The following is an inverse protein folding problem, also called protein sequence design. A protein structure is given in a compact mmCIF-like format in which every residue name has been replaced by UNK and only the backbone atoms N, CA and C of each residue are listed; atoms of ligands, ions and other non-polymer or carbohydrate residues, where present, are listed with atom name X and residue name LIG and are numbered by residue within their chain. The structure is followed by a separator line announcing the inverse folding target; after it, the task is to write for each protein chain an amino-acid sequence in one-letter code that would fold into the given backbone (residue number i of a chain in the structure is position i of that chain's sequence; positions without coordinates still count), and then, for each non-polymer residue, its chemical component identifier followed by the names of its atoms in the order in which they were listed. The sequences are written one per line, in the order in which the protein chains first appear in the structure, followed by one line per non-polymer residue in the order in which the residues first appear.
data_IF_536394341069
#
_entry.id   IF_536394341069
#
_cell.length_a   1.000
_cell.length_b   1.000
_cell.length_c   1.000
_cell.angle_alpha   90.00
_cell.angle_beta   90.00
_cell.angle_gamma   90.00
#
_symmetry.space_group_name_H-M   'P 1'
#
loop_
_entity.id
_entity.type
_entity.pdbx_description
1 polymer ?
#
# COMPACT_ATOMS: atom_id res chain seq x y z
N UNK A 1 -4.43 -2.35 -39.11
CA UNK A 1 -4.74 -1.74 -38.25
C UNK A 1 -3.50 -1.49 -37.36
N UNK A 2 -3.04 0.16 -37.63
CA UNK A 2 -2.07 0.25 -36.61
C UNK A 2 -2.16 -0.20 -35.20
N UNK A 3 -1.08 -0.77 -34.81
CA UNK A 3 -0.88 -1.25 -33.28
C UNK A 3 0.01 -0.29 -31.78
N UNK A 4 -0.14 -0.03 -30.86
CA UNK A 4 0.34 0.42 -30.15
C UNK A 4 1.97 -0.57 -29.99
N UNK A 5 2.90 0.00 -29.35
CA UNK A 5 4.14 -0.86 -29.61
C UNK A 5 4.38 -1.75 -28.07
N UNK A 6 3.48 -1.35 -26.63
CA UNK A 6 4.48 -1.85 -25.67
C UNK A 6 3.03 -3.46 -25.54
N UNK A 7 1.96 -2.74 -25.51
CA UNK A 7 0.48 -3.47 -25.12
C UNK A 7 -0.24 -4.09 -26.33
N UNK A 8 0.21 -3.58 -27.93
CA UNK A 8 -0.31 -3.84 -29.05
C UNK A 8 -1.92 -3.68 -29.02
N UNK A 9 -2.45 -2.66 -28.75
CA UNK A 9 -3.48 -2.20 -28.64
C UNK A 9 -4.07 -1.84 -30.27
N UNK A 10 -5.35 -2.09 -30.73
CA UNK A 10 -5.78 -1.42 -32.16
C UNK A 10 -6.08 -0.28 -32.12
N UNK A 11 -5.17 1.16 -32.69
CA UNK A 11 -5.84 2.09 -32.24
C UNK A 11 -7.00 1.97 -33.73
N UNK A 12 -8.04 3.02 -33.27
CA UNK A 12 -9.14 2.66 -34.46
C UNK A 12 -8.90 3.57 -35.53
N UNK A 13 -8.60 2.98 -37.00
CA UNK A 13 -8.89 4.18 -37.73
C UNK A 13 -10.26 4.06 -38.40
N UNK A 14 -10.09 5.67 -37.64
CA UNK A 14 -11.84 6.59 -37.99
C UNK A 14 -12.07 7.68 -38.81
N UNK A 15 -12.72 7.73 -39.83
CA UNK A 15 -12.80 8.53 -40.97
C UNK A 15 -13.02 9.88 -40.65
N UNK A 16 -13.73 10.15 -39.33
CA UNK A 16 -14.50 11.63 -39.28
C UNK A 16 -14.09 11.71 -37.32
N UNK A 17 -12.97 11.94 -37.01
CA UNK A 17 -12.19 12.12 -36.81
C UNK A 17 -11.38 13.05 -34.99
N UNK A 18 -12.75 13.18 -34.31
CA UNK A 18 -12.43 14.45 -33.78
C UNK A 18 -12.57 13.32 -31.96
N UNK A 19 -13.23 12.51 -31.81
CA UNK A 19 -13.37 11.42 -30.98
C UNK A 19 -12.05 10.48 -31.25
N UNK A 20 -11.72 10.26 -31.70
CA UNK A 20 -10.18 9.40 -31.82
C UNK A 20 -8.99 9.04 -31.13
N UNK A 21 -9.03 10.84 -31.50
CA UNK A 21 -7.14 11.72 -31.40
C UNK A 21 -7.87 11.40 -29.52
N UNK A 22 -8.61 11.69 -28.76
CA UNK A 22 -8.29 11.28 -27.17
C UNK A 22 -8.36 9.98 -27.03
N UNK A 23 -9.25 8.87 -27.65
CA UNK A 23 -8.53 7.46 -27.59
C UNK A 23 -7.49 7.13 -28.19
N UNK A 24 -7.08 7.65 -28.78
CA UNK A 24 -5.31 7.01 -29.44
C UNK A 24 -4.77 7.49 -28.22
N UNK A 25 -4.70 8.61 -28.07
CA UNK A 25 -3.63 9.39 -26.90
C UNK A 25 -3.81 8.65 -25.41
N UNK A 26 -4.57 8.32 -25.02
CA UNK A 26 -5.10 7.64 -24.20
C UNK A 26 -4.30 5.84 -23.90
N UNK A 27 -4.81 5.81 -25.51
CA UNK A 27 -4.15 4.21 -25.80
C UNK A 27 -2.46 4.52 -25.40
N UNK A 28 -1.73 5.43 -26.10
CA UNK A 28 -0.38 5.63 -26.21
C UNK A 28 -0.01 5.80 -24.47
N UNK A 29 -0.88 6.62 -23.70
CA UNK A 29 -0.50 6.96 -22.20
C UNK A 29 -0.33 5.80 -21.59
N UNK A 30 -1.33 4.79 -21.63
CA UNK A 30 -1.10 3.65 -21.08
C UNK A 30 -0.33 2.49 -21.50
N UNK A 31 -0.11 2.36 -22.94
CA UNK A 31 1.00 1.74 -23.47
C UNK A 31 2.31 2.28 -23.03
N UNK A 32 2.74 3.49 -22.87
CA UNK A 32 3.85 4.15 -22.34
C UNK A 32 4.04 3.77 -20.85
N UNK A 33 3.22 3.99 -19.73
CA UNK A 33 2.94 3.66 -18.55
C UNK A 33 3.16 2.08 -18.34
N UNK A 34 2.93 1.24 -19.02
CA UNK A 34 2.76 -0.14 -19.22
C UNK A 34 4.20 -0.61 -19.42
N UNK A 35 5.37 0.02 -20.39
CA UNK A 35 6.33 -0.48 -20.70
C UNK A 35 7.59 0.67 -19.69
N UNK A 36 7.17 1.64 -19.13
CA UNK A 36 7.41 1.96 -17.91
C UNK A 36 8.06 1.19 -16.93
N UNK A 37 6.64 0.65 -16.71
CA UNK A 37 6.58 -0.28 -15.15
C UNK A 37 7.56 -1.56 -15.61
N UNK A 38 6.97 -2.50 -16.71
CA UNK A 38 7.84 -3.77 -17.25
C UNK A 38 9.46 -3.28 -17.09
N UNK A 39 9.67 -2.29 -17.91
CA UNK A 39 11.24 -2.24 -17.73
C UNK A 39 11.64 -1.79 -16.68
N UNK A 40 11.31 -1.51 -15.82
CA UNK A 40 11.82 -1.28 -14.17
C UNK A 40 11.44 -2.51 -13.49
N UNK A 41 10.23 -3.36 -13.54
CA UNK A 41 10.00 -4.68 -12.83
C UNK A 41 11.68 -5.71 -13.48
N UNK A 42 11.62 -5.20 -14.75
CA UNK A 42 12.57 -6.59 -15.09
C UNK A 42 14.10 -5.84 -14.85
N UNK A 43 14.49 -4.39 -14.78
CA UNK A 43 15.58 -4.12 -13.53
C UNK A 43 15.43 -4.44 -12.41
N UNK A 44 14.80 -4.82 -11.67
CA UNK A 44 14.59 -5.00 -10.23
C UNK A 44 14.39 -6.52 -10.03
N UNK A 45 13.69 -7.28 -11.19
CA UNK A 45 14.03 -8.67 -10.86
C UNK A 45 15.40 -9.20 -11.25
N UNK A 46 16.40 -8.74 -11.74
CA UNK A 46 17.82 -9.19 -11.78
C UNK A 46 18.68 -8.72 -10.44
N UNK A 47 17.74 -7.71 -9.47
CA UNK A 47 19.15 -7.53 -8.25
C UNK A 47 18.20 -7.85 -7.00
N UNK A 48 16.89 -7.77 -7.16
CA UNK A 48 15.69 -8.02 -5.82
C UNK A 48 15.36 -9.23 -5.62
N UNK A 49 15.10 -9.44 -4.19
CA UNK A 49 13.66 -10.94 -3.74
C UNK A 49 12.80 -9.77 -3.69
N UNK A 50 11.42 -9.64 -5.22
CA UNK A 50 10.50 -8.81 -4.71
C UNK A 50 9.58 -10.18 -4.53
N UNK A 51 9.12 -9.75 -3.25
CA UNK A 51 7.79 -10.26 -2.77
C UNK A 51 6.80 -10.21 -3.33
N UNK A 52 5.96 -8.75 -3.56
CA UNK A 52 4.71 -8.06 -3.89
C UNK A 52 4.97 -6.99 -5.08
N UNK A 53 3.98 -6.78 -5.67
CA UNK A 53 3.64 -5.22 -6.39
C UNK A 53 2.41 -4.92 -6.26
N UNK A 54 2.24 -3.72 -6.12
CA UNK A 54 0.96 -3.31 -6.46
C UNK A 54 1.27 -1.94 -7.18
N UNK A 55 0.18 -1.45 -7.94
CA UNK A 55 0.12 0.05 -9.01
C UNK A 55 -0.88 0.38 -8.41
N UNK A 56 -0.45 1.83 -7.76
CA UNK A 56 -1.34 2.69 -7.29
C UNK A 56 -1.96 4.01 -8.14
N UNK A 57 -3.02 4.30 -8.14
CA UNK A 57 -3.03 5.35 -9.09
C UNK A 57 -4.48 6.34 -8.47
N UNK A 58 -3.90 7.36 -7.83
CA UNK A 58 -4.55 8.52 -7.19
C UNK A 58 -5.72 8.70 -7.86
N UNK A 59 -6.00 8.78 -9.33
CA UNK A 59 -6.93 9.52 -9.48
C UNK A 59 -7.99 8.20 -9.97
N UNK A 60 -7.69 7.55 -8.89
CA UNK A 60 -9.07 5.95 -8.53
C UNK A 60 -9.50 6.38 -6.89
N UNK A 61 -8.85 7.41 -6.51
CA UNK A 61 -9.39 7.79 -4.96
C UNK A 61 -10.75 8.66 -5.20
N UNK A 62 -11.26 7.93 -3.89
CA UNK A 62 -12.62 8.76 -3.63
C UNK A 62 -12.55 10.57 -4.09
N UNK A 63 -11.77 11.16 -3.75
CA UNK A 63 -11.63 12.75 -4.36
C UNK A 63 -10.68 12.64 -5.45
N UNK A 64 -10.48 11.68 -6.32
CA UNK A 64 -9.90 11.46 -7.62
C UNK A 64 -8.12 12.12 -7.65
N UNK A 65 -7.71 11.71 -6.30
CA UNK A 65 -6.50 12.47 -5.96
C UNK A 65 -6.13 13.60 -5.31
N UNK A 66 -6.34 14.40 -5.32
CA UNK A 66 -6.81 15.55 -4.79
C UNK A 66 -6.00 15.61 -3.27
N UNK A 67 -6.15 14.85 -2.59
CA UNK A 67 -5.47 14.90 -0.97
C UNK A 67 -4.07 14.86 -1.52
N UNK A 68 -3.38 14.39 -2.20
CA UNK A 68 -1.97 14.84 -2.41
C UNK A 68 -1.38 16.25 -2.48
N UNK A 69 -2.53 17.45 -3.01
CA UNK A 69 -2.39 18.94 -2.97
C UNK A 69 -2.15 19.41 -1.14
N UNK A 70 -3.39 18.44 -0.38
CA UNK A 70 -3.59 18.81 0.79
C UNK A 70 -2.87 18.37 1.77
N UNK A 71 -1.70 17.39 1.47
CA UNK A 71 -0.30 16.72 2.26
C UNK A 71 0.51 17.70 2.20
N UNK A 72 0.83 18.86 1.34
CA UNK A 72 2.30 19.73 1.45
C UNK A 72 2.70 19.83 2.95
N UNK A 73 1.52 19.99 3.95
CA UNK A 73 1.79 20.31 5.45
C UNK A 73 2.59 19.32 5.86
N UNK A 74 2.46 17.86 5.66
CA UNK A 74 3.02 16.52 6.19
C UNK A 74 4.36 16.80 6.05
N UNK A 75 5.07 16.33 7.25
CA UNK A 75 6.21 16.19 7.53
C UNK A 75 7.47 15.44 6.24
N UNK A 76 6.74 14.39 5.49
CA UNK A 76 6.98 13.72 4.60
C UNK A 76 7.40 14.41 3.22
N UNK A 77 6.78 15.96 3.09
CA UNK A 77 6.07 16.30 2.08
C UNK A 77 7.76 17.54 1.90
N UNK A 78 7.80 17.63 3.58
CA UNK A 78 9.54 18.39 3.24
C UNK A 78 10.88 18.59 3.76
N UNK A 79 10.42 16.70 3.64
CA UNK A 79 11.99 15.79 4.29
C UNK A 79 12.67 16.37 3.10
N UNK A 80 14.48 16.28 3.53
CA UNK A 80 15.57 16.14 2.60
C UNK A 80 15.05 15.39 1.25
N UNK A 81 15.35 15.94 0.00
CA UNK A 81 15.40 15.17 -0.93
C UNK A 81 16.63 14.36 -1.83
N UNK A 82 16.41 13.58 -2.60
CA UNK A 82 18.12 12.87 -2.92
C UNK A 82 18.80 11.97 -1.65
N UNK A 83 17.81 11.06 -0.66
CA UNK A 83 18.80 10.77 0.10
C UNK A 83 19.01 9.10 -0.42
N UNK A 84 19.37 7.89 0.49
CA UNK A 84 19.47 6.80 0.10
C UNK A 84 17.51 6.62 0.20
N UNK A 85 16.63 7.39 1.45
CA UNK A 85 15.62 6.69 1.10
C UNK A 85 14.27 8.06 0.65
N UNK A 86 14.86 8.87 0.25
CA UNK A 86 14.40 9.65 -0.48
C UNK A 86 14.28 10.22 -1.89
N UNK A 87 13.52 10.11 -3.02
CA UNK A 87 13.72 10.43 -4.39
C UNK A 87 14.02 12.03 -4.45
N UNK A 88 13.93 12.49 -5.67
CA UNK A 88 13.86 13.90 -5.56
C UNK A 88 12.59 14.86 -6.25
N UNK A 89 11.56 14.24 -5.92
CA UNK A 89 10.02 15.05 -6.10
C UNK A 89 9.88 14.97 -4.34
N UNK A 90 9.15 16.04 -4.41
CA UNK A 90 7.81 16.13 -2.91
C UNK A 90 6.45 15.43 -3.39
N UNK A 91 6.02 15.76 -4.21
CA UNK A 91 4.72 15.23 -4.60
C UNK A 91 4.52 14.03 -4.78
N UNK A 92 3.30 13.29 -3.92
CA UNK A 92 3.06 12.02 -4.27
C UNK A 92 3.02 11.68 -5.54
N UNK A 93 3.47 10.53 -6.22
CA UNK A 93 3.39 10.46 -7.54
C UNK A 93 1.73 9.74 -8.13
N UNK A 94 1.31 10.65 -9.13
CA UNK A 94 -0.02 10.27 -9.64
C UNK A 94 -0.35 8.56 -9.95
N UNK A 95 0.72 8.26 -10.63
CA UNK A 95 0.35 6.77 -10.48
C UNK A 95 2.07 6.07 -9.97
N UNK A 96 1.58 5.72 -8.77
CA UNK A 96 2.79 4.68 -7.79
C UNK A 96 3.31 3.11 -8.13
N UNK A 97 4.37 3.04 -8.69
CA UNK A 97 4.56 1.39 -8.60
C UNK A 97 5.51 1.24 -7.14
N UNK A 98 4.33 0.60 -5.85
CA UNK A 98 4.98 0.05 -4.88
C UNK A 98 5.20 -1.66 -4.58
N UNK A 99 6.96 -1.73 -4.97
CA UNK A 99 7.14 -2.77 -4.42
C UNK A 99 7.20 -3.09 -3.13
N UNK A 100 7.48 -4.63 -2.90
CA UNK A 100 7.70 -5.15 -1.33
C UNK A 100 8.78 -5.52 -1.74
N UNK A 101 9.78 -5.84 -1.36
CA UNK A 101 11.11 -6.92 -1.16
C UNK A 101 11.25 -7.57 -0.20
N UNK A 102 12.38 -8.34 0.45
CA UNK A 102 12.03 -8.93 1.60
C UNK A 102 12.89 -7.98 2.78
N UNK A 103 14.08 -6.55 2.39
CA UNK A 103 14.22 -5.89 3.21
C UNK A 103 13.41 -4.36 3.36
N UNK A 104 12.75 -4.06 2.60
CA UNK A 104 12.42 -2.67 2.06
C UNK A 104 10.73 -2.80 1.44
N UNK A 105 10.33 -1.68 1.55
CA UNK A 105 9.10 -1.33 0.58
C UNK A 105 9.49 -0.10 -0.22
N UNK A 106 9.66 -0.72 -1.28
CA UNK A 106 9.71 1.12 -2.26
C UNK A 106 8.88 1.84 -3.10
N UNK A 107 8.52 2.92 -2.87
CA UNK A 107 7.47 3.63 -4.23
C UNK A 107 8.32 3.84 -4.90
N UNK A 108 8.11 3.61 -6.50
CA UNK A 108 8.44 4.20 -7.06
C UNK A 108 7.52 5.43 -8.10
N UNK A 109 8.00 6.55 -8.88
CA UNK A 109 7.40 7.27 -9.29
C UNK A 109 7.09 6.45 -10.83
N UNK A 110 6.35 5.90 -11.63
CA UNK A 110 5.74 5.97 -12.97
C UNK A 110 5.30 6.86 -13.79
N UNK A 111 5.08 7.71 -13.16
CA UNK A 111 4.69 8.89 -14.31
C UNK A 111 5.60 9.42 -14.79
N UNK A 112 7.21 9.28 -14.15
CA UNK A 112 8.20 10.04 -14.76
C UNK A 112 9.11 8.64 -15.13
N UNK A 113 9.94 9.26 -16.71
CA UNK A 113 10.56 8.42 -17.11
C UNK A 113 11.39 7.62 -16.56
N UNK A 114 11.68 6.37 -16.58
CA UNK A 114 12.76 5.39 -15.51
C UNK A 114 12.36 5.00 -14.64
N UNK A 115 11.29 5.29 -14.06
CA UNK A 115 10.66 4.91 -12.61
C UNK A 115 11.17 5.40 -11.13
N UNK A 116 11.67 6.50 -11.07
CA UNK A 116 12.89 6.81 -10.45
C UNK A 116 11.94 6.45 -8.92
N UNK A 117 13.23 5.96 -8.07
CA UNK A 117 12.22 5.98 -6.20
C UNK A 117 11.94 7.12 -5.61
N UNK A 118 10.53 7.29 -5.27
CA UNK A 118 9.96 7.99 -4.68
C UNK A 118 10.22 8.01 -2.86
N UNK A 119 10.39 7.03 -2.62
CA UNK A 119 10.29 6.77 -1.12
C UNK A 119 10.61 5.25 -0.36
N UNK A 120 11.06 5.02 0.19
CA UNK A 120 11.59 3.85 0.93
C UNK A 120 11.32 3.97 2.07
N UNK A 121 10.80 2.46 2.54
CA UNK A 121 10.56 2.44 3.82
C UNK A 121 11.42 1.04 4.39
N UNK A 122 12.32 0.85 5.09
CA UNK A 122 13.19 -0.03 5.28
C UNK A 122 12.83 -0.84 6.59
N UNK A 123 13.21 -2.45 6.51
CA UNK A 123 12.94 -3.09 7.92
C UNK A 123 14.16 -2.68 8.83
N UNK A 124 13.75 -2.37 10.18
CA UNK A 124 14.29 -1.63 11.15
C UNK A 124 15.94 -2.68 11.59
N UNK A 125 16.21 -2.52 12.68
CA UNK A 125 17.66 -3.18 13.32
C UNK A 125 17.35 -2.87 14.28
N UNK A 126 15.66 -3.12 14.73
CA UNK A 126 15.57 -3.39 16.28
C UNK A 126 14.06 -4.36 16.86
N UNK A 127 14.37 -4.14 17.83
CA UNK A 127 13.30 -4.96 18.69
C UNK A 127 11.79 -4.31 18.86
N UNK A 128 10.70 -4.74 18.98
CA UNK A 128 9.14 -4.35 19.17
C UNK A 128 8.90 -2.84 19.62
N UNK A 129 10.24 -2.50 20.46
CA UNK A 129 9.95 -0.53 21.21
C UNK A 129 10.71 0.11 20.33
N UNK A 130 11.92 -0.04 19.54
CA UNK A 130 12.95 0.78 18.73
C UNK A 130 12.42 0.71 17.27
N UNK A 131 11.57 0.01 16.85
CA UNK A 131 11.63 0.20 15.05
C UNK A 131 11.19 0.97 14.56
N UNK A 132 11.72 0.58 12.73
CA UNK A 132 11.32 1.35 11.97
C UNK A 132 9.74 1.79 12.03
N UNK A 133 9.12 2.83 11.12
CA UNK A 133 8.13 2.66 10.57
C UNK A 133 7.99 1.84 9.10
N UNK A 134 7.27 0.80 8.84
CA UNK A 134 7.31 -0.10 7.71
C UNK A 134 7.43 -1.60 8.16
N UNK A 135 8.59 -1.76 8.80
CA UNK A 135 8.57 -3.24 9.45
C UNK A 135 9.60 -2.75 10.65
N UNK A 136 9.31 -4.27 11.52
CA UNK A 136 9.86 -3.80 12.88
C UNK A 136 11.06 -4.43 13.37
N UNK A 137 11.14 -5.84 12.83
CA UNK A 137 12.40 -7.02 13.01
C UNK A 137 13.02 -7.22 12.64
N UNK A 138 14.30 -7.75 12.71
CA UNK A 138 15.36 -8.60 12.24
C UNK A 138 14.57 -9.98 11.87
N UNK A 139 14.05 -10.30 10.93
CA UNK A 139 13.54 -11.51 10.35
C UNK A 139 11.74 -11.53 9.58
N UNK A 140 11.30 -10.07 10.00
CA UNK A 140 9.90 -9.74 9.65
C UNK A 140 10.32 -9.46 7.90
N UNK A 141 9.73 -9.98 6.93
CA UNK A 141 9.35 -9.31 5.63
C UNK A 141 8.24 -8.92 5.08
N UNK A 142 8.07 -7.95 4.19
CA UNK A 142 7.21 -7.69 3.65
C UNK A 142 6.59 -9.37 2.57
N UNK A 143 4.74 -9.59 2.98
CA UNK A 143 4.33 -10.75 2.45
C UNK A 143 3.39 -9.95 1.31
N UNK A 144 2.75 -8.90 1.82
CA UNK A 144 1.84 -8.36 0.55
C UNK A 144 1.54 -6.65 0.86
N UNK A 145 1.29 -5.55 -0.39
CA UNK A 145 1.12 -4.47 0.47
C UNK A 145 0.01 -3.95 -1.01
N UNK A 146 -0.89 -3.25 -0.50
CA UNK A 146 -2.15 -2.53 -0.93
C UNK A 146 -2.18 -1.23 -0.50
N UNK A 147 -2.70 0.13 -1.56
CA UNK A 147 -2.69 1.58 -1.22
C UNK A 147 -4.02 1.72 -1.75
N UNK A 148 -4.50 2.25 -0.89
CA UNK A 148 -5.73 3.42 -1.51
C UNK A 148 -6.23 4.89 -0.45
N UNK A 149 -6.58 5.92 -1.06
CA UNK A 149 -6.85 6.87 -0.79
C UNK A 149 -6.03 7.75 0.06
N UNK A 150 -4.82 7.48 -0.24
CA UNK A 150 -3.20 7.76 0.74
C UNK A 150 -3.07 7.18 2.19
N UNK A 151 -3.58 5.85 2.02
CA UNK A 151 -3.22 5.00 2.70
C UNK A 151 -2.20 3.45 2.56
N UNK A 152 -1.19 3.80 2.33
CA UNK A 152 -0.15 2.07 2.40
C UNK A 152 -0.64 1.18 3.35
N UNK A 153 -0.89 -0.19 3.20
CA UNK A 153 -0.76 -1.21 3.75
C UNK A 153 0.08 -2.00 3.83
N UNK A 154 0.90 -2.95 4.42
CA UNK A 154 1.65 -3.44 4.32
C UNK A 154 1.45 -5.02 5.68
N UNK A 155 1.31 -6.61 4.63
CA UNK A 155 1.15 -7.24 5.43
C UNK A 155 2.29 -7.90 5.89
N UNK A 156 2.71 -8.46 7.02
CA UNK A 156 4.11 -8.75 7.40
C UNK A 156 4.29 -10.47 7.50
N UNK A 157 5.25 -11.13 7.30
CA UNK A 157 5.04 -12.48 7.75
C UNK A 157 6.09 -13.09 8.54
N UNK A 158 6.12 -14.10 9.23
CA UNK A 158 7.16 -14.92 9.81
C UNK A 158 7.27 -14.45 11.38
N UNK A 159 7.08 -13.91 11.94
CA UNK A 159 6.42 -13.96 13.47
C UNK A 159 5.11 -13.61 14.34
N UNK A 160 4.69 -14.41 14.64
CA UNK A 160 3.13 -14.50 15.04
C UNK A 160 2.78 -13.19 15.98
N UNK A 161 3.44 -11.80 16.01
CA UNK A 161 3.55 -10.90 16.69
C UNK A 161 3.68 -9.57 15.85
N UNK A 162 4.03 -9.59 14.28
CA UNK A 162 4.05 -8.49 13.27
C UNK A 162 2.38 -7.83 13.11
N UNK A 163 1.94 -8.59 12.10
CA UNK A 163 0.66 -8.68 11.51
C UNK A 163 0.83 -7.63 10.72
N UNK A 164 -0.14 -6.22 10.23
CA UNK A 164 -0.15 -5.63 9.37
C UNK A 164 0.06 -4.08 9.86
N UNK A 165 0.48 -3.36 8.98
CA UNK A 165 0.65 -1.98 9.25
C UNK A 165 0.04 -0.89 8.37
N UNK A 166 -0.68 -0.23 8.66
CA UNK A 166 -1.35 1.11 7.57
C UNK A 166 -0.63 2.18 7.72
N UNK A 167 -0.19 2.81 6.93
CA UNK A 167 0.56 4.15 6.60
C UNK A 167 0.10 4.95 6.25
N UNK A 168 -0.44 6.38 6.77
CA UNK A 168 -1.23 7.48 6.38
C UNK A 168 -0.79 8.39 5.63
N UNK A 169 -0.53 8.63 4.34
CA UNK A 169 0.76 10.21 3.98
C UNK A 169 -0.18 11.37 4.69
N UNK A 170 -1.20 11.32 4.63
CA UNK A 170 -2.15 12.67 5.15
C UNK A 170 -2.33 12.21 6.72
N UNK A 171 -2.53 11.79 7.08
CA UNK A 171 -2.62 11.74 8.94
C UNK A 171 -0.91 11.82 9.25
N UNK A 172 -0.08 11.40 8.47
CA UNK A 172 1.24 11.80 8.24
C UNK A 172 1.86 10.50 9.57
N UNK A 173 1.04 9.30 9.85
CA UNK A 173 1.17 8.18 10.85
C UNK A 173 0.67 7.32 10.52
N UNK A 174 1.71 6.06 11.40
CA UNK A 174 1.11 4.61 11.25
C UNK A 174 0.73 4.23 12.27
N UNK A 175 -0.16 2.83 12.07
CA UNK A 175 -0.65 2.33 13.05
C UNK A 175 -0.76 0.98 12.72
N UNK A 176 -0.13 0.06 13.64
CA UNK A 176 0.38 -1.55 13.75
C UNK A 176 -0.51 -2.29 14.26
N UNK A 177 -1.57 -3.00 13.47
CA UNK A 177 -2.69 -3.93 13.90
C UNK A 177 -1.43 -5.35 14.11
N UNK A 178 -2.07 -6.26 15.66
CA UNK A 178 -0.99 -7.28 15.54
C UNK A 178 -2.36 -8.13 16.56
N UNK A 179 -1.75 -9.24 17.10
CA UNK A 179 -2.94 -9.87 17.51
C UNK A 179 -2.58 -10.17 19.05
N UNK A 180 -1.44 -9.34 19.43
CA UNK A 180 -1.41 -8.93 21.20
C UNK A 180 -1.36 -7.25 21.20
N UNK A 181 -2.10 -7.04 22.14
CA UNK A 181 -1.92 -5.85 23.01
C UNK A 181 -0.47 -5.14 23.10
N UNK A 182 0.30 -5.82 23.09
CA UNK A 182 1.80 -5.24 23.66
C UNK A 182 2.62 -5.22 22.84
N UNK A 183 2.33 -5.20 21.55
CA UNK A 183 3.46 -5.29 20.36
C UNK A 183 2.95 -4.72 18.98
N UNK A 184 2.74 -3.00 19.33
CA UNK A 184 2.03 -2.18 17.97
C UNK A 184 1.68 -1.42 18.77
N UNK A 185 0.40 -0.66 18.02
CA UNK A 185 -0.17 0.47 18.24
C UNK A 185 0.36 1.90 17.27
N UNK A 186 0.25 3.20 17.81
CA UNK A 186 0.57 4.39 16.87
C UNK A 186 2.02 4.17 16.81
N UNK A 187 2.89 4.35 15.71
CA UNK A 187 3.84 4.54 15.83
C UNK A 187 4.26 6.14 16.38
N UNK A 188 5.51 6.38 17.20
CA UNK A 188 6.17 7.56 18.16
C UNK A 188 7.04 8.30 17.30
N UNK A 189 6.61 8.52 15.72
CA UNK A 189 6.75 9.47 14.72
C UNK A 189 6.46 9.87 13.57
N UNK A 190 6.95 10.38 12.85
CA UNK A 190 5.93 10.96 11.63
C UNK A 190 7.12 10.05 10.46
N UNK A 191 6.13 10.00 9.00
CA UNK A 191 6.56 9.45 7.97
C UNK A 191 8.21 9.86 7.73
N UNK A 192 8.56 11.14 7.87
CA UNK A 192 9.81 11.57 7.56
C UNK A 192 10.73 10.84 8.82
N UNK A 193 10.38 10.48 9.77
CA UNK A 193 11.19 9.61 10.70
C UNK A 193 11.12 8.34 10.67
N UNK A 194 10.66 7.93 9.28
CA UNK A 194 10.51 6.39 9.46
C UNK A 194 11.53 5.37 9.86
N UNK A 195 12.64 5.94 9.55
CA UNK A 195 13.71 5.24 9.56
C UNK A 195 14.78 5.49 10.92
N UNK A 196 14.27 6.44 11.84
CA UNK A 196 14.38 6.83 13.08
C UNK A 196 14.60 5.95 14.11
N UNK A 197 14.17 4.65 13.58
CA UNK A 197 13.51 3.85 15.19
C UNK A 197 13.22 4.58 16.00
N UNK A 198 12.20 5.05 16.02
CA UNK A 198 10.62 5.67 17.21
C UNK A 198 10.45 4.77 17.81
N UNK A 199 10.40 3.76 17.30
CA UNK A 199 8.88 2.73 17.66
C UNK A 199 7.52 3.28 18.06
N UNK A 200 7.08 1.88 18.76
CA UNK A 200 5.66 2.08 18.74
C UNK A 200 5.42 2.26 20.10
N UNK A 201 3.81 2.88 19.93
CA UNK A 201 3.48 2.97 21.83
C UNK A 201 3.22 2.03 22.27
N UNK A 202 3.27 0.47 21.69
CA UNK A 202 3.16 -0.61 22.29
C UNK A 202 1.92 -0.82 22.72
N UNK A 203 0.54 -0.27 22.55
CA UNK A 203 -0.70 -0.40 23.01
C UNK A 203 -2.04 -0.53 22.18
N UNK A 204 -2.41 -1.66 21.93
CA UNK A 204 -3.30 -1.94 20.98
C UNK A 204 -4.50 -2.14 22.12
N UNK A 205 -5.82 -1.58 21.66
CA UNK A 205 -7.08 -2.07 21.96
C UNK A 205 -7.30 -3.35 21.90
N UNK A 206 -8.30 -3.75 22.23
CA UNK A 206 -8.67 -5.22 22.46
C UNK A 206 -9.82 -5.35 21.29
N UNK A 207 -10.51 -4.24 20.57
CA UNK A 207 -11.11 -4.11 19.50
C UNK A 207 -10.27 -4.21 18.10
N UNK A 208 -8.80 -3.97 18.32
CA UNK A 208 -8.11 -3.39 17.20
C UNK A 208 -7.09 -4.44 16.95
N UNK A 209 -7.21 -6.09 17.72
CA UNK A 209 -5.73 -7.20 17.30
C UNK A 209 -7.15 -8.07 16.39
N UNK A 210 -5.71 -8.29 15.23
CA UNK A 210 -5.87 -9.12 14.19
C UNK A 210 -6.53 -10.50 14.51
N UNK A 211 -6.78 -11.55 13.85
CA UNK A 211 -6.89 -13.11 14.57
C UNK A 211 -5.83 -13.78 14.79
N UNK A 212 -4.65 -13.41 13.69
CA UNK A 212 -3.46 -14.03 13.63
C UNK A 212 -2.31 -13.08 12.57
N UNK A 213 -0.94 -13.22 13.34
CA UNK A 213 -0.03 -11.90 12.84
C UNK A 213 0.71 -12.64 11.73
N UNK A 214 0.22 -14.06 11.46
CA UNK A 214 1.32 -14.38 10.13
C UNK A 214 0.46 -14.08 9.31
N UNK A 215 0.23 -12.88 8.34
CA UNK A 215 -0.09 -12.45 7.12
C UNK A 215 0.16 -12.92 5.97
N UNK A 216 -0.80 -13.66 5.23
CA UNK A 216 -0.78 -14.53 3.84
C UNK A 216 -0.80 -12.65 2.40
N UNK A 217 -1.99 -12.12 2.82
CA UNK A 217 -2.28 -11.25 1.75
C UNK A 217 -2.88 -10.00 2.63
N UNK A 218 -3.03 -9.28 2.06
CA UNK A 218 -4.07 -7.55 2.16
C UNK A 218 -4.68 -7.10 1.03
N UNK A 219 -5.88 -6.80 1.15
CA UNK A 219 -6.81 -6.05 0.26
C UNK A 219 -7.42 -5.08 0.29
N UNK A 220 -7.96 -4.00 -0.07
CA UNK A 220 -8.00 -2.85 0.58
C UNK A 220 -9.13 -2.21 -0.51
N UNK A 221 -10.59 -1.78 0.10
CA UNK A 221 -11.42 -1.03 -0.78
C UNK A 221 -12.33 -0.20 0.50
N UNK A 222 -13.25 0.73 -0.50
CA UNK A 222 -13.62 1.72 0.42
C UNK A 222 -15.70 1.50 0.01
N UNK A 223 -16.03 0.61 1.13
CA UNK A 223 -17.31 0.76 1.24
C UNK A 223 -17.71 1.41 2.43
N UNK A 224 -16.68 1.35 3.50
CA UNK A 224 -16.89 2.41 4.15
C UNK A 224 -18.09 3.53 3.81
N UNK A 225 -18.69 4.52 4.40
CA UNK A 225 -19.57 5.76 4.01
C UNK A 225 -18.85 7.03 4.77
N UNK A 226 -17.78 6.54 5.81
CA UNK A 226 -16.68 7.36 6.70
C UNK A 226 -16.07 8.22 6.13
N UNK A 227 -16.39 9.70 5.72
CA UNK A 227 -14.92 10.64 4.96
C UNK A 227 -14.30 10.89 6.26
N UNK A 228 -13.36 10.87 6.27
CA UNK A 228 -12.14 11.30 6.97
C UNK A 228 -11.98 12.78 7.17
N UNK A 229 -11.12 13.44 7.92
CA UNK A 229 -11.25 15.09 8.15
C UNK A 229 -10.64 15.71 6.67
N UNK A 230 -10.24 15.32 5.51
CA UNK A 230 -10.03 15.15 4.44
C UNK A 230 -10.72 15.66 3.25
N UNK A 231 -11.97 14.78 3.61
CA UNK A 231 -13.45 14.58 2.83
C UNK A 231 -12.89 12.91 2.14
N UNK A 232 -11.79 11.95 2.22
CA UNK A 232 -11.67 11.16 1.59
C UNK A 232 -12.78 10.05 2.49
N UNK A 233 -13.26 9.02 2.07
CA UNK A 233 -13.76 7.80 2.96
C UNK A 233 -12.50 6.87 3.16
N UNK A 234 -12.22 6.60 4.34
CA UNK A 234 -11.08 5.73 5.29
C UNK A 234 -11.61 4.08 4.27
N UNK A 235 -10.33 3.65 3.80
CA UNK A 235 -10.13 2.46 3.19
C UNK A 235 -10.62 1.29 4.30
N UNK A 236 -11.71 0.28 4.27
CA UNK A 236 -11.87 -1.09 4.66
C UNK A 236 -10.44 -1.78 4.28
N UNK A 237 -9.80 -2.38 4.82
CA UNK A 237 -8.42 -4.20 4.87
C UNK A 237 -9.06 -4.49 5.33
N UNK A 238 -8.96 -5.90 4.40
CA UNK A 238 -8.99 -6.94 4.29
C UNK A 238 -7.20 -7.94 5.16
N UNK A 239 -7.60 -8.48 5.78
CA UNK A 239 -6.16 -9.20 5.87
C UNK A 239 -6.56 -10.79 5.93
N UNK A 240 -5.44 -11.22 5.28
CA UNK A 240 -5.82 -12.91 4.98
C UNK A 240 -4.52 -13.38 5.69
N UNK A 241 -4.98 -14.17 6.74
CA UNK A 241 -4.07 -15.13 8.17
C UNK A 241 -4.30 -16.78 8.14
N UNK A 242 -2.78 -17.06 8.54
CA UNK A 242 -2.92 -18.17 8.96
C UNK A 242 -4.16 -18.89 10.25
N UNK A 243 -4.62 -17.61 10.47
CA UNK A 243 -5.66 -17.61 11.31
C UNK A 243 -7.22 -17.67 11.19
N UNK A 244 -7.07 -17.42 9.89
CA UNK A 244 -8.47 -16.74 9.33
C UNK A 244 -8.37 -15.26 8.66
N UNK A 245 -9.33 -14.41 8.45
CA UNK A 245 -9.75 -12.97 8.11
C UNK A 245 -9.98 -12.50 8.86
N UNK A 246 -9.07 -11.06 9.29
CA UNK A 246 -9.65 -9.78 9.99
C UNK A 246 -9.94 -8.66 8.76
N UNK A 247 -10.86 -7.82 9.09
CA UNK A 247 -11.37 -6.84 8.32
C UNK A 247 -11.43 -5.75 9.35
N UNK A 248 -10.40 -4.58 8.86
CA UNK A 248 -10.47 -3.44 9.05
C UNK A 248 -11.08 -2.25 8.71
N UNK A 249 -12.39 -1.80 9.59
CA UNK A 249 -13.12 -0.77 8.56
C UNK A 249 -12.89 0.60 9.80
N UNK A 250 -12.57 1.50 9.23
CA UNK A 250 -12.10 3.16 9.69
C UNK A 250 -10.66 2.95 9.73
N UNK A 251 -10.49 4.71 9.82
CA UNK A 251 -8.96 5.42 9.66
C UNK A 251 -7.89 4.46 10.46
N UNK A 252 -6.60 4.24 9.93
CA UNK A 252 -5.50 3.80 10.53
C UNK A 252 -5.61 4.50 12.29
N UNK A 253 -5.55 3.28 13.09
CA UNK A 253 -5.14 3.55 14.03
C UNK A 253 -6.57 3.91 15.42
N UNK A 254 -7.98 4.32 14.18
CA UNK A 254 -9.09 4.74 14.73
C UNK A 254 -10.10 3.66 14.29
N UNK A 255 -10.14 2.68 13.28
CA UNK A 255 -10.97 1.97 13.07
C UNK A 255 -11.34 0.49 14.24
N UNK A 256 -12.25 -0.45 14.03
CA UNK A 256 -12.31 -1.29 14.86
C UNK A 256 -11.99 -2.66 13.51
N UNK A 257 -11.72 -3.83 14.39
CA UNK A 257 -11.48 -5.11 13.56
C UNK A 257 -12.44 -6.02 14.04
N UNK A 258 -12.53 -6.67 12.69
CA UNK A 258 -13.99 -7.82 12.58
C UNK A 258 -13.43 -9.28 12.36
N UNK A 259 -13.24 -9.78 12.94
CA UNK A 259 -12.43 -11.06 12.49
C UNK A 259 -13.36 -12.27 12.29
N UNK A 260 -13.33 -12.58 10.65
CA UNK A 260 -13.45 -13.56 10.25
C UNK A 260 -12.99 -15.23 10.38
N UNK A 261 -13.58 -15.79 11.25
CA UNK A 261 -12.87 -17.29 12.03
C UNK A 261 -14.04 -18.19 11.34
N UNK A 262 -13.25 -19.27 11.55
CA UNK A 262 -13.38 -20.80 10.46
C UNK A 262 -14.58 -21.56 11.69
N UNK A 263 -15.53 -21.86 11.23
CA UNK A 263 -15.81 -22.88 12.50
C UNK A 263 -15.57 -24.00 12.77
N UNK A 264 -15.03 -24.76 14.05
CA UNK A 264 -14.48 -25.54 14.15
C UNK A 264 -14.17 -26.86 13.15
N UNK A 265 -12.71 -27.18 12.97
CA UNK A 265 -12.90 -28.56 12.27
C UNK A 265 -12.12 -28.16 10.55
N UNK A 266 -11.72 -27.06 10.35
CA UNK A 266 -11.38 -27.03 9.13
C UNK A 266 -10.01 -26.41 9.60
N UNK A 267 -8.89 -25.97 8.69
CA UNK A 267 -7.31 -25.40 8.83
C UNK A 267 -7.81 -24.28 8.42
N UNK A 268 -7.99 -23.04 8.87
CA UNK A 268 -8.25 -21.47 8.78
C UNK A 268 -7.11 -20.67 8.07
N UNK A 269 -6.65 -21.49 7.08
CA UNK A 269 -5.49 -20.80 6.69
C UNK A 269 -6.31 -20.12 5.71
N UNK A 270 -5.88 -18.44 5.65
CA UNK A 270 -6.41 -17.79 4.36
C UNK A 270 -5.52 -17.13 3.52
N UNK A 271 -5.23 -17.77 2.07
CA UNK A 271 -4.13 -17.60 1.73
C UNK A 271 -4.24 -16.37 0.60
N UNK A 272 -5.44 -15.70 0.21
CA UNK A 272 -5.80 -14.62 -0.55
C UNK A 272 -7.38 -14.25 0.21
N UNK A 273 -7.14 -12.78 0.16
CA UNK A 273 -8.40 -11.97 -0.17
C UNK A 273 -8.09 -10.65 -1.20
N UNK A 274 -9.57 -10.65 -1.62
CA UNK A 274 -9.55 -9.60 -2.65
C UNK A 274 -11.17 -9.16 -2.47
N UNK A 275 -11.09 -7.56 -3.14
CA UNK A 275 -12.59 -7.20 -2.94
C UNK A 275 -12.77 -6.99 -4.45
N UNK A 276 -14.10 -7.25 -4.49
CA UNK A 276 -14.32 -7.01 -6.14
C UNK A 276 -14.81 -5.49 -6.12
N UNK A 277 -14.67 -4.68 -7.00
CA UNK A 277 -14.80 -3.24 -7.62
C UNK A 277 -16.03 -2.77 -8.00
N UNK A 278 -16.88 -3.78 -7.73
CA UNK A 278 -18.13 -3.35 -7.87
C UNK A 278 -19.33 -3.47 -6.87
N UNK A 279 -19.05 -4.20 -6.06
CA UNK A 279 -19.78 -4.33 -4.66
C UNK A 279 -19.02 -4.24 -3.22
N UNK A 280 -17.61 -4.09 -3.34
CA UNK A 280 -16.83 -4.53 -2.07
C UNK A 280 -17.15 -5.90 -1.33
N UNK A 281 -17.63 -6.97 -2.56
CA UNK A 281 -17.54 -8.05 -1.73
C UNK A 281 -16.13 -8.79 -1.47
N UNK A 282 -16.02 -9.22 -0.22
CA UNK A 282 -14.54 -10.07 -0.55
C UNK A 282 -14.60 -11.34 -0.60
N UNK A 283 -13.66 -11.50 -1.27
CA UNK A 283 -13.60 -12.87 -1.87
C UNK A 283 -12.09 -13.49 -0.53
N UNK A 284 -12.59 -14.71 -0.47
CA UNK A 284 -11.37 -15.33 0.80
C UNK A 284 -11.20 -16.73 0.46
N UNK A 285 -9.77 -17.21 -0.22
CA UNK A 285 -9.07 -18.29 -0.25
C UNK A 285 -8.04 -19.10 0.69
#
# INVERSE_FOLDING_TARGET
MPTTPNIALNKPAYRDARWDIPLNANADILDGLHGKITNKLNTLVTSANIVDVFIYNTAKDTDGGAWTGAAITQSWYTETLNTATRGSKREFPKVALIVAETTKVTIYDATETGCPMWMVFQVGSGYWTTGNMGFVDSGAYPISVACLNGVLCIGSSIISTIGVEAISFLADSSFRYNVSSSYGGTYNGNIAERTAAKGWANSIPANKLIVNGLVNDVAMTTISRTENAYGLLDPVIAVATDGGVSVIDGPAGVGTVVDLTYVAGLNAISTLVKFTQANGILWVT
#
